data_IF_380390941353
#
_entry.id   IF_380390941353
#
_cell.length_a   1.000
_cell.length_b   1.000
_cell.length_c   1.000
_cell.angle_alpha   90.00
_cell.angle_beta   90.00
_cell.angle_gamma   90.00
#
_symmetry.space_group_name_H-M   'P 1'
#
loop_
_entity.id
_entity.type
_entity.pdbx_description
1 polymer ?
#
# COMPACT_ATOMS: atom_id res chain seq x y z
N UNK A 1 0.70 -10.61 17.11
CA UNK A 1 0.53 -9.28 16.39
C UNK A 1 1.30 -8.41 16.35
N UNK A 2 2.44 -8.48 17.29
CA UNK A 2 3.71 -7.54 16.68
C UNK A 2 4.69 -7.80 15.32
N UNK A 3 4.84 -8.92 15.44
CA UNK A 3 5.69 -9.38 14.22
C UNK A 3 5.34 -9.34 13.05
N UNK A 4 4.05 -10.04 13.35
CA UNK A 4 2.93 -10.12 11.66
C UNK A 4 2.49 -8.48 11.23
N UNK A 5 2.74 -7.46 11.93
CA UNK A 5 2.66 -6.22 11.57
C UNK A 5 3.64 -5.68 10.81
N UNK A 6 5.13 -6.26 11.53
CA UNK A 6 6.15 -5.80 11.31
C UNK A 6 6.57 -6.63 9.58
N UNK A 7 6.12 -8.00 9.49
CA UNK A 7 6.62 -8.68 8.14
C UNK A 7 5.61 -8.17 6.94
N UNK A 8 4.30 -7.67 7.65
CA UNK A 8 3.36 -6.39 6.27
C UNK A 8 3.94 -5.32 5.79
N UNK A 9 4.63 -4.68 7.19
CA UNK A 9 5.39 -3.29 6.21
C UNK A 9 6.45 -3.68 5.53
N UNK A 10 7.39 -4.80 6.03
CA UNK A 10 8.83 -5.34 5.58
C UNK A 10 8.23 -5.37 4.20
N UNK A 11 7.08 -6.39 3.78
CA UNK A 11 6.74 -6.89 2.49
C UNK A 11 6.00 -5.73 1.59
N UNK A 12 5.45 -4.67 2.10
CA UNK A 12 4.92 -3.79 1.44
C UNK A 12 6.10 -3.32 0.47
N UNK A 13 7.13 -2.45 2.01
CA UNK A 13 8.36 -1.55 1.62
C UNK A 13 8.71 -2.73 0.67
N UNK A 14 9.10 -3.90 0.52
CA UNK A 14 9.95 -4.26 -0.59
C UNK A 14 8.97 -4.15 -1.89
N UNK A 15 7.63 -4.67 -2.00
CA UNK A 15 6.77 -4.43 -3.15
C UNK A 15 6.66 -2.56 -3.47
N UNK A 16 7.09 -1.69 -2.96
CA UNK A 16 6.56 -0.26 -3.07
C UNK A 16 8.35 -0.54 -4.28
N UNK A 17 9.35 -0.78 -3.78
CA UNK A 17 10.71 -0.79 -4.94
C UNK A 17 10.33 -1.17 -6.22
N UNK A 18 9.58 -2.14 -6.26
CA UNK A 18 9.40 -3.02 -7.51
C UNK A 18 8.49 -2.35 -8.08
N UNK A 19 7.66 -1.57 -7.64
CA UNK A 19 6.18 -0.77 -8.25
C UNK A 19 7.16 0.59 -8.67
N UNK A 20 7.92 1.46 -8.06
CA UNK A 20 8.81 2.58 -8.17
C UNK A 20 9.47 2.09 -9.47
N UNK A 21 10.24 1.21 -9.97
CA UNK A 21 11.19 0.65 -10.49
C UNK A 21 10.41 0.27 -11.89
N UNK A 22 9.13 -0.30 -11.94
CA UNK A 22 8.44 -0.50 -13.31
C UNK A 22 7.71 0.75 -13.61
N UNK A 23 7.67 1.73 -12.56
CA UNK A 23 6.84 3.09 -12.91
C UNK A 23 7.95 3.88 -13.77
N UNK A 24 8.90 3.72 -13.61
CA UNK A 24 10.67 4.74 -13.84
C UNK A 24 10.73 4.06 -15.47
N UNK A 25 11.01 2.67 -15.67
CA UNK A 25 11.23 1.70 -16.75
C UNK A 25 10.13 2.29 -17.62
N UNK A 26 8.47 1.85 -17.56
CA UNK A 26 7.55 3.11 -17.80
C UNK A 26 7.46 3.90 -18.56
N UNK A 27 8.18 4.93 -17.87
CA UNK A 27 8.27 6.66 -18.30
C UNK A 27 9.18 6.81 -19.19
N UNK A 28 10.13 5.91 -18.89
CA UNK A 28 11.88 6.26 -19.77
C UNK A 28 10.85 5.61 -21.20
N UNK A 29 10.09 4.46 -21.24
CA UNK A 29 9.89 3.68 -22.62
C UNK A 29 9.40 4.79 -23.34
N UNK A 30 7.88 4.94 -22.82
CA UNK A 30 6.89 6.19 -23.47
C UNK A 30 7.78 7.62 -23.10
N UNK A 31 8.14 7.96 -24.26
CA UNK A 31 8.95 9.34 -24.58
C UNK A 31 7.06 9.67 -25.63
N UNK A 32 6.11 10.35 -24.51
CA UNK A 32 5.25 11.16 -25.08
C UNK A 32 3.84 11.13 -24.33
N UNK A 33 3.42 12.14 -23.64
CA UNK A 33 2.59 13.05 -23.53
C UNK A 33 1.40 12.64 -23.22
N UNK A 34 1.11 11.79 -22.33
CA UNK A 34 0.22 11.34 -20.92
C UNK A 34 0.75 11.20 -19.36
N UNK A 35 0.42 11.78 -18.95
CA UNK A 35 1.02 11.69 -17.58
C UNK A 35 0.49 10.15 -16.34
N UNK A 36 1.05 9.23 -17.57
CA UNK A 36 0.96 7.73 -17.57
C UNK A 36 1.89 7.11 -16.24
N UNK A 37 3.33 7.97 -16.41
CA UNK A 37 4.32 7.42 -15.29
C UNK A 37 4.24 7.71 -14.22
N UNK A 38 3.45 9.05 -13.61
CA UNK A 38 2.95 9.53 -12.73
C UNK A 38 2.62 8.82 -11.70
N UNK A 39 1.70 7.98 -12.12
CA UNK A 39 0.30 7.71 -10.85
C UNK A 39 0.77 6.27 -10.31
N UNK A 40 1.65 5.90 -10.76
CA UNK A 40 2.32 4.26 -10.34
C UNK A 40 3.46 5.11 -9.24
N UNK A 41 3.87 5.83 -9.62
CA UNK A 41 5.08 6.68 -8.49
C UNK A 41 4.22 6.94 -7.29
N UNK A 42 3.31 7.90 -7.32
CA UNK A 42 2.15 8.55 -6.43
C UNK A 42 1.58 7.12 -5.43
N UNK A 43 1.24 6.26 -6.01
CA UNK A 43 0.40 5.30 -5.38
C UNK A 43 1.31 4.54 -4.33
N UNK A 44 2.44 4.33 -5.06
CA UNK A 44 4.11 3.48 -4.47
C UNK A 44 3.83 4.32 -3.06
N UNK A 45 4.27 5.76 -3.02
CA UNK A 45 4.50 6.56 -1.95
C UNK A 45 3.64 6.45 -1.06
N UNK A 46 2.17 6.74 -1.54
CA UNK A 46 0.97 6.51 -0.35
C UNK A 46 0.91 5.40 0.34
N UNK A 47 1.18 4.11 -0.34
CA UNK A 47 1.84 2.93 0.22
C UNK A 47 2.84 2.39 1.07
N UNK A 48 3.86 3.08 1.06
CA UNK A 48 5.05 3.69 1.78
C UNK A 48 4.78 4.11 3.24
N UNK A 49 3.96 5.24 2.82
CA UNK A 49 3.76 6.12 4.15
C UNK A 49 2.81 4.99 5.12
N UNK A 50 1.76 4.30 4.60
CA UNK A 50 1.18 3.49 5.19
C UNK A 50 1.53 1.95 5.57
N UNK A 51 2.59 1.61 5.14
CA UNK A 51 3.81 0.92 5.56
C UNK A 51 4.86 1.31 7.15
N UNK A 52 5.44 2.49 6.93
CA UNK A 52 5.93 3.23 8.08
C UNK A 52 4.72 3.37 9.02
N UNK A 53 3.69 3.93 8.84
CA UNK A 53 2.96 4.07 9.86
C UNK A 53 2.46 2.87 10.71
N UNK A 54 2.10 1.99 9.98
CA UNK A 54 1.87 0.20 10.23
C UNK A 54 3.47 -0.05 11.42
N UNK A 55 4.26 -0.55 10.89
CA UNK A 55 5.51 -0.53 11.35
C UNK A 55 6.12 0.18 12.94
N UNK A 56 5.40 1.40 12.90
CA UNK A 56 6.09 2.46 13.94
C UNK A 56 4.82 2.46 14.90
N UNK A 57 3.56 2.28 14.33
CA UNK A 57 2.21 2.03 15.20
C UNK A 57 1.80 0.41 15.86
N UNK A 58 3.05 -0.15 15.72
CA UNK A 58 2.72 -1.79 15.95
C UNK A 58 2.08 -2.18 17.26
N UNK A 59 2.57 -1.29 18.43
CA UNK A 59 2.16 -1.32 19.69
C UNK A 59 0.89 -1.17 20.15
N UNK A 60 0.39 -0.08 18.70
CA UNK A 60 -0.97 0.46 19.44
C UNK A 60 -1.92 -0.41 18.21
N UNK A 61 -3.32 -0.36 19.05
CA UNK A 61 -4.43 -0.93 18.04
C UNK A 61 -4.65 -0.11 17.31
N UNK A 62 -4.78 1.74 17.24
CA UNK A 62 -4.81 2.51 16.67
C UNK A 62 -4.41 3.19 15.39
N UNK A 63 -2.79 2.24 15.64
CA UNK A 63 -1.88 2.24 14.78
C UNK A 63 -2.24 1.42 13.55
N UNK A 64 -2.89 0.44 13.30
CA UNK A 64 -3.68 -0.65 12.27
C UNK A 64 -5.10 -0.21 11.57
N UNK A 65 -5.73 0.87 12.23
CA UNK A 65 -6.93 1.39 11.56
C UNK A 65 -6.14 2.61 11.00
N UNK A 66 -5.42 3.08 11.42
CA UNK A 66 -4.91 4.29 10.38
C UNK A 66 -3.91 3.85 9.20
N UNK A 67 -3.07 2.65 9.87
CA UNK A 67 -2.29 2.16 8.51
C UNK A 67 -3.40 1.99 7.30
N UNK A 68 -5.17 0.67 8.21
CA UNK A 68 -6.07 0.35 6.91
C UNK A 68 -6.12 1.43 6.37
N UNK A 69 -6.76 2.80 6.42
CA UNK A 69 -7.30 4.02 5.58
C UNK A 69 -5.85 4.25 4.72
N UNK A 70 -4.58 4.55 4.89
CA UNK A 70 -3.83 4.66 4.07
C UNK A 70 -3.73 3.80 3.13
N UNK A 71 -4.07 2.19 3.03
CA UNK A 71 -3.46 0.83 2.66
C UNK A 71 -5.12 1.00 1.53
N UNK A 72 -6.32 1.33 1.83
CA UNK A 72 -7.32 1.37 1.22
C UNK A 72 -7.43 2.47 0.37
N UNK A 73 -6.68 3.68 0.50
CA UNK A 73 -6.76 5.26 -0.13
C UNK A 73 -5.67 4.67 -1.06
N UNK A 74 -4.73 4.34 -1.04
CA UNK A 74 -3.56 3.34 -1.84
C UNK A 74 -4.50 2.33 -2.70
N UNK A 75 -4.81 1.38 -2.19
CA UNK A 75 -5.57 0.61 -3.26
C UNK A 75 -6.84 1.30 -4.11
N UNK A 76 -7.59 2.34 -3.38
CA UNK A 76 -8.80 3.05 -3.83
C UNK A 76 -8.15 3.53 -5.56
N UNK A 77 -6.90 4.35 -5.30
CA UNK A 77 -6.29 4.99 -6.32
C UNK A 77 -5.35 4.10 -7.26
N UNK A 78 -4.94 3.10 -6.78
CA UNK A 78 -4.87 1.77 -7.85
C UNK A 78 -5.78 1.11 -9.35
N UNK A 79 -7.29 1.09 -8.32
CA UNK A 79 -8.32 0.61 -8.98
C UNK A 79 -8.66 1.80 -9.83
N UNK A 80 -8.93 2.80 -9.40
CA UNK A 80 -9.43 3.63 -10.65
C UNK A 80 -8.69 4.22 -11.47
N UNK A 81 -7.32 3.76 -11.40
CA UNK A 81 -6.37 3.87 -12.60
C UNK A 81 -6.44 2.77 -13.55
N UNK A 82 -7.27 1.70 -13.87
CA UNK A 82 -7.25 0.96 -14.50
C UNK A 82 -7.07 0.64 -15.85
N UNK A 83 -7.79 1.99 -16.79
CA UNK A 83 -7.72 2.19 -18.23
C UNK A 83 -6.32 2.01 -18.78
N UNK A 84 -5.19 2.38 -18.06
CA UNK A 84 -3.95 2.71 -18.49
C UNK A 84 -2.86 1.37 -18.29
N UNK A 85 -3.43 1.12 -17.36
CA UNK A 85 -2.36 -0.07 -16.74
C UNK A 85 -2.69 -1.33 -15.87
N UNK A 86 -2.37 -2.65 -16.84
CA UNK A 86 -3.11 -4.06 -15.98
C UNK A 86 -2.21 -4.09 -14.61
N UNK A 87 -1.10 -4.20 -14.42
CA UNK A 87 0.06 -3.91 -13.81
C UNK A 87 -0.51 -3.03 -12.41
N UNK A 88 -1.10 -2.01 -13.02
CA UNK A 88 -1.30 -0.85 -11.70
C UNK A 88 -2.23 -1.48 -10.47
N UNK A 89 -3.19 -2.28 -11.55
CA UNK A 89 -4.98 -2.78 -11.10
C UNK A 89 -4.20 -3.92 -10.26
N UNK A 90 -3.61 -4.52 -10.32
CA UNK A 90 -3.22 -6.27 -9.82
C UNK A 90 -2.69 -5.68 -7.77
N UNK A 91 -1.61 -4.27 -8.08
CA UNK A 91 -1.17 -4.02 -6.80
C UNK A 91 -2.21 -3.30 -6.46
N UNK A 92 -3.35 -2.06 -6.53
CA UNK A 92 -4.29 -1.72 -6.12
C UNK A 92 -5.35 -2.92 -5.20
N UNK A 93 -5.31 -3.88 -6.36
CA UNK A 93 -6.28 -4.86 -5.45
C UNK A 93 -5.40 -5.42 -4.32
N UNK A 94 -4.11 -5.64 -4.51
CA UNK A 94 -3.10 -6.15 -3.47
C UNK A 94 -3.06 -5.25 -2.15
N UNK A 95 -3.47 -3.89 -1.76
CA UNK A 95 -3.16 -3.29 -1.30
C UNK A 95 -4.43 -3.12 -0.53
N UNK A 96 -5.60 -3.31 -1.43
CA UNK A 96 -6.87 -3.29 -0.15
C UNK A 96 -7.05 -4.87 0.50
N UNK A 97 -6.25 -6.02 -0.35
CA UNK A 97 -6.28 -6.94 0.76
C UNK A 97 -4.92 -6.86 2.21
N UNK A 98 -4.54 -5.67 1.59
CA UNK A 98 -3.30 -5.25 3.24
C UNK A 98 -4.46 -4.59 4.12
N UNK A 99 -5.12 -3.77 3.38
CA UNK A 99 -6.04 -3.03 4.65
C UNK A 99 -6.83 -3.63 5.16
N UNK A 100 -7.77 -4.91 4.27
CA UNK A 100 -8.35 -5.60 5.19
C UNK A 100 -7.69 -6.29 6.62
N UNK A 101 -6.68 -6.77 5.73
CA UNK A 101 -5.40 -7.77 6.85
C UNK A 101 -5.33 -6.47 8.44
N UNK A 102 -5.02 -5.69 7.67
CA UNK A 102 -4.63 -4.28 8.68
C UNK A 102 -5.75 -4.14 10.11
N UNK A 103 -7.06 -4.25 9.58
CA UNK A 103 -8.39 -4.09 9.68
C UNK A 103 -8.42 -5.34 11.01
N UNK A 104 -8.04 -6.29 10.20
CA UNK A 104 -8.49 -7.61 11.47
C UNK A 104 -7.62 -7.71 12.19
N UNK A 105 -6.28 -7.47 12.23
CA UNK A 105 -5.11 -7.01 13.25
C UNK A 105 -5.37 -5.95 14.27
N UNK A 106 -6.25 -5.28 13.71
CA UNK A 106 -6.46 -4.28 14.81
C UNK A 106 -8.00 -4.52 15.35
N UNK A 107 -8.63 -5.27 15.50
CA UNK A 107 -9.39 -5.88 16.24
C UNK A 107 -9.29 -6.81 16.83
N UNK A 108 -8.39 -7.53 16.28
CA UNK A 108 -7.81 -8.95 17.32
C UNK A 108 -6.83 -7.99 18.42
N UNK A 109 -6.69 -6.56 18.11
CA UNK A 109 -5.22 -6.49 19.57
C UNK A 109 -6.43 -5.61 19.99
N UNK A 110 -7.44 -4.75 19.84
CA UNK A 110 -8.30 -4.48 20.76
C UNK A 110 -8.95 -5.33 22.17
N UNK A 111 -9.58 -6.86 20.81
CA UNK A 111 -10.02 -7.71 21.69
C UNK A 111 -8.92 -8.27 23.15
N UNK A 112 -7.86 -8.44 22.99
CA UNK A 112 -6.52 -9.01 23.64
C UNK A 112 -6.35 -7.63 24.58
N UNK A 113 -6.84 -6.55 24.74
CA UNK A 113 -6.25 -5.23 25.38
C UNK A 113 -7.91 -4.80 26.50
N UNK A 114 -8.87 -5.62 26.10
CA UNK A 114 -10.09 -5.76 27.17
C UNK A 114 -9.76 -7.02 28.00
#
# INVERSE_FOLDING_TARGET
>A
MKDIRLIIGIVTIMLFVFVAFQSCGAYATVKSSNGIGNIGIIISFVALIAALICINTRDAYSGAFISAVFYALAGFLGLFNFTNHKIVFVYGFMFIMFSIFSVLIGIKQKNASN
#
